data_IF_042893330495
#
_entry.id   IF_042893330495
#
_cell.length_a   1.000
_cell.length_b   1.000
_cell.length_c   1.000
_cell.angle_alpha   90.00
_cell.angle_beta   90.00
_cell.angle_gamma   90.00
#
_symmetry.space_group_name_H-M   'P 1'
#
loop_
_entity.id
_entity.type
_entity.pdbx_description
1 polymer ?
#
# COMPACT_ATOMS: atom_id res chain seq x y z
N UNK A 1 19.33 -11.54 -10.21
CA UNK A 1 17.59 -11.16 -9.86
C UNK A 1 17.40 -11.60 -11.34
N UNK A 2 15.81 -12.40 -11.16
CA UNK A 2 14.90 -12.81 -11.43
C UNK A 2 14.31 -11.76 -12.26
N UNK A 3 14.38 -11.16 -13.64
CA UNK A 3 13.97 -10.06 -14.16
C UNK A 3 11.67 -9.69 -14.31
N UNK A 4 11.52 -10.87 -13.38
CA UNK A 4 10.05 -11.39 -13.37
C UNK A 4 9.72 -11.04 -11.81
N UNK A 5 10.52 -10.80 -10.97
CA UNK A 5 9.84 -10.57 -9.35
C UNK A 5 9.62 -9.37 -9.40
N UNK A 6 8.44 -8.90 -8.46
CA UNK A 6 7.77 -7.84 -8.31
C UNK A 6 8.34 -7.37 -7.36
N UNK A 7 8.70 -5.68 -7.34
CA UNK A 7 9.66 -5.32 -6.11
C UNK A 7 9.05 -4.69 -5.42
N UNK A 8 9.75 -5.25 -3.83
CA UNK A 8 9.48 -4.79 -2.54
C UNK A 8 10.84 -3.70 -2.60
N UNK A 9 9.87 -2.14 -1.57
CA UNK A 9 10.89 -1.06 -1.87
C UNK A 9 11.54 -1.41 -0.47
N UNK A 10 10.80 -1.97 0.57
CA UNK A 10 11.30 -2.11 1.60
C UNK A 10 12.02 -3.51 2.10
N UNK A 11 12.96 -3.33 3.13
CA UNK A 11 13.84 -5.16 3.01
C UNK A 11 12.51 -6.20 3.89
N UNK A 12 13.56 -7.22 3.34
CA UNK A 12 12.86 -8.21 4.04
C UNK A 12 13.19 -8.64 5.36
N UNK A 13 12.30 -8.82 5.74
CA UNK A 13 12.18 -9.20 7.40
C UNK A 13 11.81 -10.67 7.63
N UNK A 14 11.72 -11.36 8.95
CA UNK A 14 10.95 -12.64 8.68
C UNK A 14 9.19 -12.25 8.75
N UNK A 15 9.24 -10.63 9.43
CA UNK A 15 7.58 -10.30 10.03
C UNK A 15 7.07 -9.75 8.75
N UNK A 16 8.03 -9.66 7.68
CA UNK A 16 7.14 -9.27 6.63
C UNK A 16 7.50 -10.23 5.20
N UNK A 17 8.08 -11.18 5.42
CA UNK A 17 7.77 -12.52 4.42
C UNK A 17 6.94 -13.10 4.41
N UNK A 18 6.02 -13.02 5.59
CA UNK A 18 4.68 -13.57 5.45
C UNK A 18 3.80 -13.35 6.58
N UNK A 19 2.34 -13.15 6.20
CA UNK A 19 2.07 -12.85 7.52
C UNK A 19 1.54 -11.13 8.16
N UNK A 20 2.76 -10.00 6.92
CA UNK A 20 2.83 -8.70 7.42
C UNK A 20 1.85 -7.97 6.88
N UNK A 21 2.08 -6.54 6.66
CA UNK A 21 1.04 -5.46 6.65
C UNK A 21 1.77 -4.87 4.92
N UNK A 22 0.95 -5.50 3.92
CA UNK A 22 1.62 -4.58 2.85
C UNK A 22 0.93 -3.21 2.70
N UNK A 23 1.61 -2.50 2.27
CA UNK A 23 1.42 -1.15 1.44
C UNK A 23 1.50 -0.87 -0.10
N UNK A 24 0.25 -0.39 -0.51
CA UNK A 24 0.72 -0.75 -1.99
C UNK A 24 0.06 0.72 -2.90
N UNK A 25 0.85 1.07 -4.16
CA UNK A 25 0.44 2.62 -4.28
C UNK A 25 0.38 2.10 -5.53
N UNK A 26 0.15 3.13 -6.62
CA UNK A 26 -0.48 2.84 -8.34
C UNK A 26 1.16 2.12 -9.13
N UNK A 27 1.54 3.04 -8.69
CA UNK A 27 3.42 2.90 -9.60
C UNK A 27 4.25 3.78 -8.61
N UNK A 28 5.55 3.92 -10.00
CA UNK A 28 6.87 4.43 -8.78
C UNK A 28 6.74 5.93 -9.35
N UNK A 29 6.33 6.89 -8.67
CA UNK A 29 6.25 8.27 -9.20
C UNK A 29 8.06 8.74 -9.74
N UNK A 30 8.15 8.96 -10.90
CA UNK A 30 9.56 9.88 -11.54
C UNK A 30 9.93 11.12 -10.69
N UNK A 31 11.09 11.04 -10.36
CA UNK A 31 11.62 12.32 -9.67
C UNK A 31 12.56 13.07 -10.67
N UNK A 32 12.52 14.40 -10.28
CA UNK A 32 13.78 14.91 -11.01
C UNK A 32 15.12 14.31 -10.92
N UNK A 33 15.78 13.95 -9.85
CA UNK A 33 16.77 12.63 -9.55
C UNK A 33 16.31 11.77 -10.28
N UNK A 34 15.48 11.32 -10.52
CA UNK A 34 14.73 9.84 -11.16
C UNK A 34 15.81 9.93 -12.96
N UNK A 35 15.17 11.54 -13.24
CA UNK A 35 15.59 12.10 -14.40
C UNK A 35 16.81 12.37 -14.80
N UNK A 36 17.87 13.02 -13.82
CA UNK A 36 18.95 13.56 -14.19
C UNK A 36 20.00 12.05 -14.37
N UNK A 37 19.56 10.62 -13.34
CA UNK A 37 20.05 9.37 -13.10
C UNK A 37 20.41 9.11 -14.50
N UNK A 38 19.11 8.87 -15.42
CA UNK A 38 18.74 8.50 -16.02
C UNK A 38 19.12 8.77 -17.70
N UNK A 39 18.96 10.27 -17.78
CA UNK A 39 20.25 11.22 -18.51
C UNK A 39 22.26 10.84 -18.34
N UNK A 40 22.20 10.80 -16.79
CA UNK A 40 23.76 10.55 -16.85
C UNK A 40 24.02 9.09 -17.06
N UNK A 41 22.84 8.26 -16.89
CA UNK A 41 24.04 6.60 -17.09
C UNK A 41 24.07 5.70 -15.48
N UNK A 42 23.78 6.77 -14.43
CA UNK A 42 23.98 6.28 -13.07
C UNK A 42 22.97 5.44 -12.61
N UNK A 43 23.63 3.91 -12.75
CA UNK A 43 22.53 3.28 -11.22
C UNK A 43 23.00 3.53 -10.29
N UNK A 44 21.92 4.16 -9.05
CA UNK A 44 22.77 3.96 -8.38
C UNK A 44 22.64 2.89 -7.25
N UNK A 45 23.72 1.74 -7.17
CA UNK A 45 23.42 1.27 -5.92
C UNK A 45 22.52 0.93 -4.86
N UNK A 46 20.98 0.99 -4.80
CA UNK A 46 20.37 0.84 -3.81
C UNK A 46 21.19 0.25 -1.91
N UNK A 47 21.30 1.02 -1.30
CA UNK A 47 21.95 0.21 -0.48
C UNK A 47 20.49 -0.33 0.23
N UNK A 48 20.88 -1.72 0.62
CA UNK A 48 19.84 -2.14 2.01
C UNK A 48 19.46 -1.11 2.70
N UNK A 49 18.08 -0.92 3.00
CA UNK A 49 17.84 0.18 3.83
C UNK A 49 16.67 -0.78 4.74
N UNK A 50 16.64 -0.08 5.94
CA UNK A 50 15.49 -0.67 6.94
C UNK A 50 14.38 -0.52 6.58
N UNK A 51 13.59 -0.83 7.30
CA UNK A 51 12.36 -0.85 7.83
C UNK A 51 10.87 0.02 7.46
N UNK A 52 9.87 -0.12 7.38
CA UNK A 52 8.99 0.81 6.32
C UNK A 52 9.13 2.50 6.96
N UNK A 53 9.05 2.89 8.07
CA UNK A 53 8.72 3.99 8.79
C UNK A 53 10.24 4.43 8.99
N UNK A 54 11.33 4.29 8.21
CA UNK A 54 12.74 4.68 8.36
C UNK A 54 13.15 5.13 7.34
N UNK A 55 13.07 6.80 7.71
CA UNK A 55 13.27 7.83 6.58
C UNK A 55 14.18 7.58 5.60
N UNK A 56 15.25 6.94 5.96
CA UNK A 56 16.22 6.41 4.96
C UNK A 56 16.37 5.27 3.91
N UNK A 57 15.24 4.58 4.45
CA UNK A 57 14.47 3.59 3.31
C UNK A 57 13.79 4.34 1.78
N UNK A 58 12.97 5.14 2.19
CA UNK A 58 11.99 6.07 1.25
C UNK A 58 11.83 7.29 1.82
N UNK A 59 12.39 8.52 1.62
CA UNK A 59 12.48 9.51 1.90
C UNK A 59 11.61 10.54 1.10
N UNK A 60 10.45 9.84 -0.01
CA UNK A 60 9.48 10.56 -0.45
C UNK A 60 8.35 11.08 0.22
N UNK A 61 7.83 12.17 -0.32
CA UNK A 61 6.24 12.82 0.25
C UNK A 61 4.99 11.98 0.17
N UNK A 62 4.98 10.66 -0.28
CA UNK A 62 4.23 9.87 -0.07
C UNK A 62 4.53 8.87 0.87
N UNK A 63 5.28 8.38 1.20
CA UNK A 63 5.84 7.37 2.22
C UNK A 63 5.65 8.57 3.49
N UNK A 64 6.23 9.71 3.79
CA UNK A 64 6.38 10.63 4.47
C UNK A 64 4.81 11.29 5.44
N UNK A 65 4.03 11.12 4.38
CA UNK A 65 2.46 11.59 4.17
C UNK A 65 1.75 10.26 5.16
N UNK A 66 2.39 9.15 4.61
CA UNK A 66 1.30 7.72 4.65
C UNK A 66 1.68 7.71 6.60
N UNK A 67 2.94 7.85 6.72
CA UNK A 67 3.44 7.33 8.25
C UNK A 67 2.87 8.31 9.12
N UNK A 68 3.04 9.60 8.49
CA UNK A 68 2.16 10.65 9.66
C UNK A 68 0.57 10.14 9.84
N UNK A 69 -0.11 9.48 8.66
CA UNK A 69 -1.07 9.39 8.82
C UNK A 69 -1.55 7.93 9.57
N UNK A 70 -0.45 7.09 9.53
CA UNK A 70 -0.60 5.79 10.42
C UNK A 70 -0.10 6.09 11.80
N UNK A 71 0.68 6.71 11.83
CA UNK A 71 0.59 7.51 13.47
C UNK A 71 -0.39 8.70 14.04
N UNK A 72 -0.99 9.50 13.17
CA UNK A 72 -2.39 10.08 13.56
C UNK A 72 -3.31 9.59 13.68
N UNK A 73 -3.71 7.78 13.54
CA UNK A 73 -4.55 7.03 13.59
C UNK A 73 -3.91 5.94 15.28
N UNK A 74 -3.09 6.57 15.78
CA UNK A 74 -2.35 6.02 17.21
C UNK A 74 -1.70 4.59 16.81
N UNK A 75 -1.18 4.29 15.36
CA UNK A 75 -0.47 3.29 15.27
C UNK A 75 0.90 3.36 15.69
N UNK A 76 1.79 2.54 16.71
CA UNK A 76 3.30 3.02 17.31
C UNK A 76 4.23 3.08 15.77
N UNK A 77 4.03 3.65 15.04
CA UNK A 77 5.23 3.54 14.59
C UNK A 77 6.30 4.58 14.41
N UNK A 78 7.46 4.31 14.90
CA UNK A 78 8.77 4.98 15.40
C UNK A 78 9.55 4.97 13.51
N UNK A 79 9.88 6.49 13.62
CA UNK A 79 11.27 6.67 12.44
C UNK A 79 12.46 6.35 12.96
N UNK A 80 12.65 5.83 14.30
CA UNK A 80 14.46 5.50 14.65
C UNK A 80 14.49 4.20 14.49
N UNK A 81 15.71 4.00 14.15
CA UNK A 81 15.96 2.73 13.58
C UNK A 81 16.34 1.95 14.86
N UNK A 82 17.49 2.52 15.92
CA UNK A 82 17.61 2.05 16.46
C UNK A 82 16.31 1.49 17.73
N UNK A 83 15.20 1.76 17.68
CA UNK A 83 13.58 1.74 18.57
C UNK A 83 12.41 0.91 17.38
N UNK A 84 13.06 0.11 16.14
CA UNK A 84 12.50 -0.69 15.31
C UNK A 84 12.09 -2.06 16.03
N UNK A 85 10.38 -1.87 15.78
CA UNK A 85 9.86 -3.02 16.78
C UNK A 85 9.74 -4.11 15.92
N UNK A 86 9.22 -5.53 16.31
CA UNK A 86 8.98 -6.12 14.88
C UNK A 86 7.30 -6.22 14.37
N UNK A 87 6.42 -5.17 15.04
CA UNK A 87 5.74 -4.33 14.24
C UNK A 87 5.99 -3.65 13.02
N UNK A 88 6.68 -2.73 13.30
CA UNK A 88 7.75 -2.14 11.74
C UNK A 88 7.80 -2.78 11.07
N UNK A 89 8.88 -3.57 11.71
CA UNK A 89 9.54 -4.58 9.89
C UNK A 89 8.22 -5.77 9.44
N UNK A 90 7.03 -5.40 9.99
CA UNK A 90 5.95 -6.40 9.31
C UNK A 90 5.26 -5.25 7.91
N UNK A 91 5.56 -4.51 8.14
CA UNK A 91 5.44 -3.63 6.62
C UNK A 91 6.37 -3.66 5.85
N UNK A 92 5.54 -3.86 4.71
CA UNK A 92 6.57 -4.14 3.49
C UNK A 92 5.64 -3.12 2.29
N UNK A 93 6.38 -1.84 1.76
CA UNK A 93 6.09 -1.11 0.43
C UNK A 93 6.02 -1.80 -0.90
N UNK A 94 5.33 -1.93 -1.88
CA UNK A 94 5.47 -1.84 -3.27
C UNK A 94 4.20 -1.35 -4.12
N UNK A 95 4.32 -0.93 -5.17
CA UNK A 95 3.01 -0.68 -6.09
C UNK A 95 2.69 -1.84 -6.86
N UNK A 96 1.34 -1.73 -7.66
CA UNK A 96 0.54 -2.70 -8.28
C UNK A 96 1.52 -2.36 -9.44
N UNK A 97 1.82 -1.46 -10.41
CA UNK A 97 2.46 -1.64 -11.17
C UNK A 97 4.09 -1.30 -11.11
N UNK A 98 5.15 -1.90 -12.04
CA UNK A 98 5.94 -1.51 -11.37
C UNK A 98 6.85 -0.46 -12.35
N UNK A 99 6.42 -0.29 -13.63
CA UNK A 99 6.81 1.37 -14.14
C UNK A 99 6.36 2.54 -13.60
N UNK A 100 7.52 3.19 -13.67
CA UNK A 100 7.66 4.82 -13.23
C UNK A 100 6.94 5.30 -14.38
N UNK A 101 6.05 6.21 -13.66
CA UNK A 101 5.68 7.11 -14.70
C UNK A 101 5.55 8.63 -14.37
N UNK A 102 5.36 9.69 -14.87
CA UNK A 102 5.66 11.37 -14.67
C UNK A 102 4.21 11.66 -13.71
N UNK A 103 2.92 10.88 -14.16
CA UNK A 103 1.97 10.96 -13.38
C UNK A 103 0.81 9.97 -13.85
N UNK A 104 -0.02 10.00 -12.65
CA UNK A 104 -1.33 9.06 -13.35
C UNK A 104 -2.59 9.67 -13.37
N UNK A 105 -2.08 10.69 -14.65
CA UNK A 105 -3.54 11.26 -14.99
C UNK A 105 -2.44 11.97 -16.32
N UNK A 106 -3.48 12.47 -17.50
CA UNK A 106 -2.56 12.54 -18.89
C UNK A 106 -2.49 11.36 -19.36
N UNK A 107 -1.84 11.51 -20.67
CA UNK A 107 -1.19 10.33 -21.48
C UNK A 107 -0.48 8.95 -20.90
N UNK A 108 -0.32 9.11 -19.61
CA UNK A 108 -0.23 7.73 -18.84
C UNK A 108 -0.95 7.48 -17.68
N UNK A 109 -2.22 8.26 -18.19
CA UNK A 109 -3.27 7.36 -16.93
C UNK A 109 -3.10 5.75 -16.74
N UNK A 110 -3.53 5.37 -15.44
CA UNK A 110 -3.74 4.35 -14.96
C UNK A 110 -4.84 4.61 -14.37
N UNK A 111 -5.72 3.36 -15.57
CA UNK A 111 -7.44 2.86 -15.15
C UNK A 111 -7.40 1.53 -14.65
N UNK A 112 -8.23 1.49 -14.47
CA UNK A 112 -8.55 -0.37 -13.87
C UNK A 112 -8.09 -1.25 -15.33
N UNK A 113 -8.20 -0.89 -16.47
CA UNK A 113 -7.70 -1.38 -17.05
C UNK A 113 -6.35 -2.03 -17.52
N UNK A 114 -5.58 -0.66 -17.25
CA UNK A 114 -3.87 -0.53 -16.95
C UNK A 114 -3.76 -2.14 -15.85
N UNK A 115 -4.51 -1.75 -14.41
CA UNK A 115 -4.13 -2.37 -13.55
C UNK A 115 -4.62 -3.62 -13.46
N UNK A 116 -5.99 -3.72 -14.26
CA UNK A 116 -6.12 -5.54 -14.16
C UNK A 116 -4.80 -6.46 -15.17
N UNK A 117 -4.81 -6.07 -16.35
CA UNK A 117 -3.53 -6.23 -17.29
C UNK A 117 -2.18 -6.27 -16.87
N UNK A 118 -1.92 -5.99 -15.75
CA UNK A 118 -0.55 -5.94 -15.09
C UNK A 118 -0.81 -6.50 -13.38
N UNK A 119 -1.90 -7.05 -13.49
CA UNK A 119 -2.08 -7.68 -12.00
C UNK A 119 -1.71 -9.69 -11.57
N UNK A 120 -1.03 -9.58 -12.77
CA UNK A 120 -0.29 -10.93 -12.61
C UNK A 120 0.94 -11.01 -11.18
N UNK A 121 1.90 -9.94 -11.27
CA UNK A 121 3.10 -10.08 -10.77
C UNK A 121 2.85 -9.76 -9.20
N UNK A 122 2.02 -8.43 -8.87
CA UNK A 122 1.23 -8.13 -7.77
C UNK A 122 0.66 -9.07 -7.22
N UNK A 123 -0.10 -10.35 -7.69
CA UNK A 123 -0.83 -11.28 -7.08
C UNK A 123 -0.24 -12.73 -6.57
N UNK A 124 0.66 -12.63 -7.65
CA UNK A 124 2.31 -13.66 -7.21
C UNK A 124 3.00 -12.79 -5.68
N UNK A 125 3.29 -11.85 -5.55
CA UNK A 125 3.52 -10.99 -4.12
C UNK A 125 2.52 -11.69 -3.39
N UNK A 126 1.60 -11.17 -3.52
CA UNK A 126 0.60 -11.22 -2.55
C UNK A 126 0.68 -12.96 -2.01
N UNK A 127 0.51 -13.78 -2.78
CA UNK A 127 0.04 -15.45 -3.17
C UNK A 127 1.66 -15.93 -1.97
N UNK A 128 2.96 -15.38 -2.41
CA UNK A 128 4.24 -15.42 -1.39
C UNK A 128 4.13 -15.21 -0.15
N UNK A 129 4.03 -13.72 -0.35
CA UNK A 129 3.60 -13.17 1.10
C UNK A 129 2.55 -13.33 2.34
N UNK A 130 1.57 -13.74 1.80
CA UNK A 130 0.23 -13.78 2.35
C UNK A 130 -0.23 -12.47 3.41
N UNK A 131 0.11 -11.69 3.13
CA UNK A 131 -0.11 -10.27 4.14
C UNK A 131 -1.42 -10.72 4.66
N UNK A 132 -1.49 -10.14 6.07
CA UNK A 132 -2.56 -10.09 6.95
C UNK A 132 -3.82 -9.00 6.83
N UNK A 133 -2.55 -7.99 5.95
CA UNK A 133 -3.56 -6.68 5.67
C UNK A 133 -2.92 -6.40 4.88
N UNK A 134 -3.82 -5.51 3.30
CA UNK A 134 -3.30 -4.89 1.91
C UNK A 134 -3.96 -3.91 2.35
N UNK A 135 -2.94 -2.79 2.62
CA UNK A 135 -3.38 -1.09 2.69
C UNK A 135 -3.45 -0.80 1.15
N UNK A 136 -4.44 -0.62 0.30
CA UNK A 136 -4.46 0.06 -0.90
C UNK A 136 -4.16 1.80 -0.70
N UNK A 137 -3.26 2.98 -1.35
CA UNK A 137 -3.35 3.90 -1.32
C UNK A 137 -3.75 4.34 -2.88
N UNK A 138 -5.16 4.05 -2.81
CA UNK A 138 -5.96 4.69 -4.32
C UNK A 138 -7.23 3.83 -4.09
N UNK A 139 -8.21 3.86 -4.39
CA UNK A 139 -9.57 4.20 -4.45
C UNK A 139 -9.76 2.49 -5.66
N UNK A 140 -9.16 3.05 -7.08
CA UNK A 140 -8.79 2.25 -7.77
C UNK A 140 -8.10 0.92 -7.92
N UNK A 141 -7.45 0.92 -6.72
CA UNK A 141 -6.90 -0.72 -6.61
C UNK A 141 -7.50 -1.76 -6.03
N UNK A 142 -8.30 -1.23 -5.12
CA UNK A 142 -9.88 -2.37 -4.70
C UNK A 142 -10.66 -2.34 -5.85
N UNK A 143 -10.82 -1.75 -6.75
CA UNK A 143 -11.68 -2.04 -7.86
C UNK A 143 -10.40 -3.09 -9.14
N UNK A 144 -9.95 -2.74 -9.72
CA UNK A 144 -9.09 -3.92 -9.69
C UNK A 144 -9.13 -5.02 -9.57
N UNK A 145 -8.79 -5.14 -7.84
CA UNK A 145 -8.55 -6.30 -7.19
C UNK A 145 -10.14 -7.46 -7.20
N UNK A 146 -11.15 -6.52 -7.19
CA UNK A 146 -12.38 -7.33 -7.40
C UNK A 146 -13.42 -7.10 -9.05
N UNK A 147 -12.60 -7.04 -10.22
CA UNK A 147 -12.57 -7.00 -11.46
C UNK A 147 -12.88 -8.49 -11.75
N UNK A 148 -13.84 -8.80 -12.64
CA UNK A 148 -14.70 -10.06 -13.16
C UNK A 148 -13.22 -10.75 -13.19
N UNK A 149 -12.39 -9.78 -14.13
CA UNK A 149 -11.31 -10.92 -15.23
C UNK A 149 -10.07 -11.54 -14.27
N UNK A 150 -9.91 -11.00 -13.44
CA UNK A 150 -8.88 -11.45 -12.42
C UNK A 150 -9.57 -12.40 -11.22
N UNK A 151 -10.66 -11.71 -10.90
CA UNK A 151 -11.18 -12.91 -10.15
C UNK A 151 -11.16 -14.28 -9.55
N UNK A 152 -11.20 -15.14 -10.10
CA UNK A 152 -10.58 -16.31 -10.16
C UNK A 152 -9.16 -16.42 -9.27
N UNK A 153 -8.56 -15.35 -10.05
CA UNK A 153 -6.73 -15.70 -9.23
C UNK A 153 -7.04 -14.96 -8.08
N UNK A 154 -7.59 -13.62 -7.53
CA UNK A 154 -7.78 -13.24 -6.07
C UNK A 154 -8.55 -14.45 -5.10
N UNK A 155 -9.09 -14.71 -5.85
CA UNK A 155 -10.59 -16.08 -4.64
C UNK A 155 -9.48 -17.15 -4.73
N UNK A 156 -8.48 -17.66 -5.40
CA UNK A 156 -7.74 -18.74 -5.34
C UNK A 156 -6.48 -18.72 -4.06
N UNK A 157 -6.39 -17.24 -4.07
CA UNK A 157 -4.88 -16.34 -3.29
C UNK A 157 -5.75 -15.86 -1.92
N UNK A 158 -6.74 -15.53 -1.95
CA UNK A 158 -7.42 -14.47 -0.74
C UNK A 158 -7.93 -15.61 -0.30
N UNK A 159 -8.63 -16.36 -1.03
CA UNK A 159 -9.76 -17.04 -0.58
C UNK A 159 -11.47 -16.50 -1.03
N UNK A 160 -12.34 -17.12 -0.72
CA UNK A 160 -13.43 -16.72 -1.41
C UNK A 160 -13.69 -15.77 -1.15
N UNK A 161 -14.81 -14.71 -1.82
CA UNK A 161 -15.10 -13.53 -1.77
C UNK A 161 -16.09 -13.13 -0.73
N UNK A 162 -16.57 -12.96 0.85
CA UNK A 162 -16.96 -12.86 1.33
C UNK A 162 -18.51 -11.29 1.19
N UNK A 163 -18.11 -11.17 -0.28
CA UNK A 163 -19.01 -10.08 -0.48
C UNK A 163 -18.27 -8.35 -1.63
N UNK A 164 -18.67 -7.57 -1.77
CA UNK A 164 -18.74 -6.41 -1.83
C UNK A 164 -17.44 -5.75 -0.65
N UNK A 165 -16.19 -4.89 -1.56
CA UNK A 165 -16.00 -3.37 -0.52
C UNK A 165 -16.80 -2.88 0.49
N UNK A 166 -16.75 -2.48 1.86
CA UNK A 166 -17.75 -1.84 2.84
C UNK A 166 -17.18 -0.58 2.53
N UNK A 167 -18.21 0.56 2.90
CA UNK A 167 -17.15 1.58 2.77
C UNK A 167 -17.57 2.81 3.78
N UNK A 168 -16.91 2.94 4.07
CA UNK A 168 -16.57 3.84 5.68
C UNK A 168 -16.54 5.00 5.10
N UNK A 169 -17.28 6.05 6.16
CA UNK A 169 -17.01 7.93 6.02
C UNK A 169 -16.76 8.21 7.39
N UNK A 170 -16.14 9.32 7.54
CA UNK A 170 -15.26 9.80 8.59
C UNK A 170 -16.68 10.56 9.46
N UNK A 171 -16.93 10.24 10.76
CA UNK A 171 -17.31 11.50 11.28
C UNK A 171 -17.20 12.56 11.17
N UNK A 172 -15.83 12.71 11.07
CA UNK A 172 -16.09 14.41 11.05
C UNK A 172 -15.87 15.57 10.06
N UNK A 173 -17.06 16.52 10.51
CA UNK A 173 -17.89 17.25 9.30
C UNK A 173 -16.76 17.67 8.25
N UNK A 174 -17.50 17.81 6.88
CA UNK A 174 -16.77 17.93 5.76
C UNK A 174 -17.64 19.13 4.77
N UNK A 175 -17.50 20.32 4.36
CA UNK A 175 -18.39 20.91 4.07
C UNK A 175 -18.20 20.67 2.18
N UNK A 176 -16.96 20.20 1.73
CA UNK A 176 -16.80 19.36 0.46
C UNK A 176 -16.80 17.85 0.24
N UNK A 177 -16.26 17.50 -0.86
CA UNK A 177 -16.04 16.20 -0.75
C UNK A 177 -15.73 15.43 0.43
N UNK A 178 -16.78 14.04 0.01
CA UNK A 178 -16.69 13.18 1.37
C UNK A 178 -15.67 11.65 1.10
N UNK A 179 -14.56 11.76 1.46
CA UNK A 179 -13.50 10.54 1.20
C UNK A 179 -13.90 9.29 1.69
N UNK A 180 -13.85 8.26 1.16
CA UNK A 180 -14.62 6.99 1.95
C UNK A 180 -12.75 5.92 1.87
N UNK A 181 -13.04 5.27 2.88
CA UNK A 181 -12.21 4.00 3.33
C UNK A 181 -13.11 3.15 3.16
N UNK A 182 -12.64 1.76 1.94
CA UNK A 182 -12.82 0.83 1.78
C UNK A 182 -12.87 -0.25 2.35
N UNK A 183 -12.92 -1.15 2.62
CA UNK A 183 -13.19 -2.21 3.58
C UNK A 183 -13.57 -3.61 3.00
N UNK A 184 -12.21 -4.45 2.58
CA UNK A 184 -13.00 -5.75 2.02
C UNK A 184 -12.38 -7.33 3.17
N UNK A 185 -13.28 -8.13 3.41
CA UNK A 185 -12.44 -8.93 4.33
C UNK A 185 -12.20 -10.24 4.02
N UNK A 186 -11.28 -10.67 3.54
CA UNK A 186 -11.22 -11.60 3.05
C UNK A 186 -10.74 -13.16 4.37
N UNK A 187 -11.08 -14.57 4.36
CA UNK A 187 -10.64 -15.25 5.39
C UNK A 187 -9.36 -15.27 5.99
N UNK A 188 -8.23 -14.44 5.00
CA UNK A 188 -6.77 -14.55 6.29
C UNK A 188 -6.48 -12.95 5.49
N UNK A 189 -7.27 -12.04 4.94
CA UNK A 189 -6.61 -10.62 4.44
C UNK A 189 -7.67 -10.02 4.81
N UNK A 190 -7.15 -8.85 5.27
CA UNK A 190 -8.17 -7.71 5.46
C UNK A 190 -7.42 -7.05 4.21
N UNK A 191 -8.38 -6.12 2.97
CA UNK A 191 -8.05 -5.21 2.16
C UNK A 191 -8.63 -3.85 2.52
N UNK A 192 -7.58 -2.84 3.05
CA UNK A 192 -8.01 -1.86 2.95
C UNK A 192 -8.12 -0.54 1.86
N UNK A 193 -8.65 -0.01 1.30
CA UNK A 193 -8.20 1.07 0.42
C UNK A 193 -8.41 2.27 0.91
N UNK A 194 -7.80 3.27 0.77
CA UNK A 194 -7.35 4.61 1.42
C UNK A 194 -7.67 5.99 0.12
N UNK A 195 -7.89 6.59 0.54
CA UNK A 195 -7.52 8.03 -0.76
C UNK A 195 -6.12 8.04 -0.88
N UNK A 196 -5.55 8.21 -1.99
CA UNK A 196 -4.21 8.62 -2.60
C UNK A 196 -3.67 9.94 -1.46
N UNK A 197 -2.88 9.78 -0.89
CA UNK A 197 -2.47 11.00 0.05
C UNK A 197 -1.89 12.13 -0.45
N UNK A 198 -1.19 11.67 -1.52
CA UNK A 198 -0.61 12.86 -2.33
C UNK A 198 -0.96 13.47 -3.38
N UNK A 199 -1.91 12.44 -4.23
CA UNK A 199 -2.67 12.82 -5.24
C UNK A 199 -4.36 13.30 -5.27
N UNK A 200 -5.12 13.19 -3.74
CA UNK A 200 -6.09 13.62 -3.65
C UNK A 200 -6.78 14.81 -3.33
N UNK A 201 -7.00 15.35 -4.18
CA UNK A 201 -7.58 16.97 -4.01
C UNK A 201 -8.20 17.25 -2.89
N UNK A 202 -8.26 18.16 -1.98
CA UNK A 202 -8.86 18.36 -0.40
C UNK A 202 -9.11 17.62 0.53
N UNK A 203 -8.03 16.07 0.46
CA UNK A 203 -8.13 15.59 1.42
C UNK A 203 -7.39 16.23 2.73
N UNK A 204 -8.06 16.40 3.46
CA UNK A 204 -7.80 16.83 4.69
C UNK A 204 -7.22 15.95 5.86
N UNK A 205 -6.23 16.10 6.77
CA UNK A 205 -5.95 15.40 7.60
C UNK A 205 -6.16 15.09 8.91
N UNK A 206 -7.31 15.78 9.59
CA UNK A 206 -8.48 15.88 10.54
C UNK A 206 -9.17 14.64 9.96
N UNK A 207 -9.96 14.85 9.05
CA UNK A 207 -11.13 14.14 8.17
C UNK A 207 -10.41 12.51 8.10
N UNK A 208 -8.89 12.43 7.86
CA UNK A 208 -8.93 11.38 7.29
C UNK A 208 -8.33 10.66 9.23
N UNK A 209 -7.86 11.56 10.25
CA UNK A 209 -7.69 11.05 11.73
C UNK A 209 -9.05 10.71 12.23
N UNK A 210 -10.38 10.65 11.56
CA UNK A 210 -11.63 10.08 11.86
C UNK A 210 -11.95 8.99 12.30
N UNK A 211 -11.10 7.85 10.89
CA UNK A 211 -10.87 6.66 10.45
C UNK A 211 -9.96 6.30 11.72
N UNK A 212 -9.40 6.90 12.51
CA UNK A 212 -8.28 6.11 13.99
C UNK A 212 -9.23 4.73 14.66
N UNK A 213 -9.90 4.69 15.39
CA UNK A 213 -10.90 3.65 15.97
C UNK A 213 -10.51 2.41 14.76
N UNK A 214 -11.10 2.76 13.38
CA UNK A 214 -11.23 1.59 12.48
C UNK A 214 -10.00 1.27 12.27
N UNK A 215 -9.16 2.25 11.94
CA UNK A 215 -7.62 1.70 11.49
C UNK A 215 -6.82 1.02 12.60
N UNK A 216 -6.68 1.34 13.30
CA UNK A 216 -6.22 0.79 14.16
C UNK A 216 -6.75 -0.35 14.75
N UNK A 217 -7.68 -1.04 15.08
CA UNK A 217 -8.37 -2.50 15.12
C UNK A 217 -7.68 -3.10 14.10
N UNK A 218 -8.08 -2.72 12.55
CA UNK A 218 -7.33 -3.80 11.87
C UNK A 218 -5.87 -3.39 11.34
N UNK A 219 -4.92 -2.60 11.58
CA UNK A 219 -3.26 -2.75 11.99
C UNK A 219 -2.70 -3.26 13.44
N UNK A 220 -3.93 -3.12 14.19
CA UNK A 220 -3.36 -3.97 15.31
C UNK A 220 -3.61 -5.13 15.88
N UNK A 221 -4.34 -5.94 15.00
CA UNK A 221 -4.98 -7.15 15.30
C UNK A 221 -4.04 -7.84 15.43
N UNK A 222 -3.43 -8.76 16.32
CA UNK A 222 -2.82 -9.48 15.95
C UNK A 222 -3.16 -11.09 15.27
N UNK A 223 -2.82 -11.43 14.09
CA UNK A 223 -3.45 -13.12 13.74
C UNK A 223 -3.66 -13.69 14.79
N UNK A 224 -4.95 -14.07 15.04
CA UNK A 224 -5.10 -15.31 16.31
C UNK A 224 -4.88 -16.06 15.00
N UNK A 225 -3.41 -16.71 14.91
CA UNK A 225 -3.20 -18.24 14.30
C UNK A 225 -3.65 -19.36 15.38
N UNK A 226 -4.74 -19.82 15.13
CA UNK A 226 -5.35 -21.04 15.59
C UNK A 226 -4.28 -21.97 15.17
N UNK A 227 -3.53 -22.23 16.61
CA UNK A 227 -2.65 -23.62 16.65
C UNK A 227 -3.47 -24.85 16.40
#
# INVERSE_FOLDING_TARGET
>A
MDKNEHEVITLNYPENLSGGIMVCGYNFGFSREDEVNEMTGIQEEREEKSFFSDPAVNGTRFRNKLVALIQSWGVPLQTDPCHASGFERSFFQTNWIMTQTRSITGAEKIDIETLVENSESILKLIERRAPRVILFVGSQLIEALNDIRIRGDVERILGARPGNAVHHVSDVPTTGRQFKVLIQQFPHTTVVSIPHVTGTQGLRDDYMEGFAPLMREILLEESVVEQ
#
